data_IF_126916236658
#
_entry.id   IF_126916236658
#
_cell.length_a   1.000
_cell.length_b   1.000
_cell.length_c   1.000
_cell.angle_alpha   90.00
_cell.angle_beta   90.00
_cell.angle_gamma   90.00
#
_symmetry.space_group_name_H-M   'P 1'
#
loop_
_entity.id
_entity.type
_entity.pdbx_description
1 polymer ?
#
# COMPACT_ATOMS: atom_id res chain seq x y z
N UNK A 1 -6.49 -8.53 2.41
CA UNK A 1 -6.85 -7.19 1.69
C UNK A 1 -7.48 -5.78 2.73
N UNK A 2 -6.59 -5.06 2.40
CA UNK A 2 -6.88 -3.97 3.75
C UNK A 2 -8.26 -3.11 3.34
N UNK A 3 -8.47 -2.95 1.96
CA UNK A 3 -9.85 -2.86 1.87
C UNK A 3 -11.19 -3.64 1.07
N UNK A 4 -12.30 -3.33 1.11
CA UNK A 4 -13.64 -3.63 0.84
C UNK A 4 -13.76 -3.09 0.02
N UNK A 5 -15.34 -3.65 -0.96
CA UNK A 5 -16.17 -2.57 -1.59
C UNK A 5 -17.26 -3.16 -1.12
N UNK A 6 -18.28 -2.11 -0.14
CA UNK A 6 -19.53 -2.83 0.28
C UNK A 6 -20.52 -3.00 -0.87
N UNK A 7 -21.18 -3.76 -0.74
CA UNK A 7 -22.80 -3.54 -1.76
C UNK A 7 -23.21 -2.19 -1.69
N UNK A 8 -22.70 -1.86 -3.03
CA UNK A 8 -23.68 -0.30 -3.74
C UNK A 8 -23.18 0.74 -3.50
N UNK A 9 -21.78 0.68 -2.84
CA UNK A 9 -20.28 1.33 -3.10
C UNK A 9 -19.28 1.21 -4.51
N UNK A 10 -19.46 0.78 -5.01
CA UNK A 10 -18.73 0.41 -6.64
C UNK A 10 -18.45 1.21 -7.17
N UNK A 11 -17.42 1.96 -7.50
CA UNK A 11 -16.13 2.58 -8.09
C UNK A 11 -15.93 2.33 -9.10
N UNK A 12 -15.87 2.14 -10.43
CA UNK A 12 -15.44 1.48 -11.29
C UNK A 12 -13.28 2.16 -11.37
N UNK A 13 -12.52 1.34 -10.87
CA UNK A 13 -11.20 1.18 -11.36
C UNK A 13 -10.76 1.85 -9.57
N UNK A 14 -11.91 1.77 -8.47
CA UNK A 14 -11.47 1.58 -7.03
C UNK A 14 -11.51 0.40 -6.82
N UNK A 15 -9.97 0.25 -5.90
CA UNK A 15 -9.83 -1.20 -4.83
C UNK A 15 -10.99 -1.03 -3.90
N UNK A 16 -11.28 0.10 -3.28
CA UNK A 16 -12.26 -0.41 -2.07
C UNK A 16 -12.25 0.87 -1.39
N UNK A 17 -12.75 0.67 -0.23
CA UNK A 17 -12.60 1.71 1.27
C UNK A 17 -11.84 1.05 2.42
N UNK A 18 -11.00 1.46 3.29
CA UNK A 18 -10.40 1.09 4.08
C UNK A 18 -11.52 0.02 5.14
N UNK A 19 -10.61 -0.97 5.53
CA UNK A 19 -11.35 -1.83 6.26
C UNK A 19 -11.41 -1.41 7.83
N UNK A 20 -12.33 -1.53 8.71
CA UNK A 20 -12.58 -0.97 10.32
C UNK A 20 -11.17 -1.77 10.31
N UNK A 21 -10.64 -1.16 11.71
CA UNK A 21 -9.24 -1.00 12.51
C UNK A 21 -8.39 -1.22 11.51
N UNK A 22 -8.28 -0.62 10.15
CA UNK A 22 -7.18 -0.17 9.51
C UNK A 22 -7.10 1.98 9.68
N UNK A 23 -6.32 2.40 8.87
CA UNK A 23 -6.06 3.29 8.88
C UNK A 23 -4.96 3.68 7.85
N UNK A 24 -5.36 4.36 6.86
CA UNK A 24 -3.94 4.03 5.19
C UNK A 24 -3.89 5.97 5.68
N UNK A 25 -2.75 6.12 4.86
CA UNK A 25 -2.27 7.58 4.32
C UNK A 25 -1.81 7.56 2.92
N UNK A 26 -1.79 8.55 2.67
CA UNK A 26 -0.92 8.24 1.04
C UNK A 26 0.21 9.56 1.44
N UNK A 27 1.50 9.04 0.89
CA UNK A 27 2.55 10.21 0.99
C UNK A 27 2.93 10.58 0.18
N UNK A 28 3.63 11.70 0.06
CA UNK A 28 4.51 12.24 -1.28
C UNK A 28 5.75 11.50 -1.19
N UNK A 29 6.19 11.11 -2.19
CA UNK A 29 7.69 10.35 -2.65
C UNK A 29 8.80 11.22 -2.51
N UNK A 30 8.52 12.67 -2.59
CA UNK A 30 9.74 13.49 -2.40
C UNK A 30 9.91 14.09 -1.36
N UNK A 31 8.85 14.38 -0.86
CA UNK A 31 8.66 15.20 0.34
C UNK A 31 8.40 14.28 1.63
N UNK A 32 7.36 13.25 1.76
CA UNK A 32 6.86 12.60 2.68
C UNK A 32 5.78 13.25 3.48
N UNK A 33 5.39 13.97 3.13
CA UNK A 33 4.08 15.22 3.76
C UNK A 33 3.13 14.11 3.12
N UNK A 34 2.04 14.31 4.62
CA UNK A 34 1.20 13.66 3.84
C UNK A 34 0.11 14.22 2.92
N UNK A 35 -0.43 13.13 2.24
CA UNK A 35 -1.44 14.16 1.10
C UNK A 35 -2.65 13.78 0.90
N UNK A 36 -3.87 14.75 0.39
CA UNK A 36 -5.03 14.52 0.79
C UNK A 36 -5.62 14.08 -0.64
N UNK A 37 -7.02 14.58 -0.40
CA UNK A 37 -7.46 13.32 -1.85
C UNK A 37 -7.23 13.72 -2.77
N UNK A 38 -7.42 12.99 -3.88
CA UNK A 38 -7.03 12.84 -5.38
C UNK A 38 -5.42 13.31 -5.66
N UNK A 39 -4.89 13.49 -4.71
CA UNK A 39 -2.88 13.41 -4.84
C UNK A 39 -2.79 12.15 -4.44
N UNK A 40 -1.82 11.92 -5.51
CA UNK A 40 -1.11 10.31 -5.85
C UNK A 40 0.43 10.33 -4.51
N UNK A 41 0.64 9.77 -4.09
CA UNK A 41 1.61 9.62 -3.45
C UNK A 41 2.05 7.63 -2.82
N UNK A 42 2.58 7.62 -2.02
CA UNK A 42 2.69 5.89 -1.33
C UNK A 42 1.97 5.71 -0.59
N UNK A 43 1.06 4.51 -1.24
CA UNK A 43 0.10 4.17 0.16
C UNK A 43 0.73 3.49 1.33
N UNK A 44 0.51 3.46 2.09
CA UNK A 44 0.45 3.64 3.85
C UNK A 44 -0.14 2.95 4.47
N UNK A 45 -0.05 1.72 5.01
CA UNK A 45 -0.94 1.39 6.11
C UNK A 45 -0.81 0.88 7.14
N UNK A 46 -1.83 1.19 8.60
CA UNK A 46 -1.62 0.33 9.69
C UNK A 46 -2.44 -0.01 10.25
N UNK A 47 -2.36 -1.34 11.03
CA UNK A 47 -3.60 -1.72 11.85
C UNK A 47 -3.13 -3.11 12.14
N UNK A 48 -4.26 -4.00 12.94
CA UNK A 48 -3.97 -4.87 13.95
C UNK A 48 -3.43 -6.17 13.61
N UNK A 49 -3.71 -6.81 12.41
CA UNK A 49 -3.30 -7.81 11.45
C UNK A 49 -1.82 -7.24 10.54
N UNK A 50 -1.27 -6.76 10.83
CA UNK A 50 0.34 -6.72 10.30
C UNK A 50 1.00 -7.20 10.65
N UNK A 51 1.90 -7.64 9.92
CA UNK A 51 2.99 -8.52 9.96
C UNK A 51 3.82 -8.26 11.27
N UNK A 52 4.21 -9.08 11.89
CA UNK A 52 5.54 -8.78 13.09
C UNK A 52 6.76 -8.65 12.40
N UNK A 53 7.13 -8.85 11.80
CA UNK A 53 8.29 -8.64 10.57
C UNK A 53 8.64 -9.93 9.96
N UNK A 54 9.85 -9.75 9.21
CA UNK A 54 10.70 -10.71 8.72
C UNK A 54 11.19 -11.54 9.22
N UNK A 55 11.53 -13.10 9.37
CA UNK A 55 12.03 -14.05 10.18
C UNK A 55 13.98 -13.72 10.05
N UNK A 56 14.45 -13.46 10.93
CA UNK A 56 15.44 -13.25 10.83
C UNK A 56 16.44 -12.43 9.61
N UNK A 57 15.52 -11.24 9.52
CA UNK A 57 15.45 -10.21 8.47
C UNK A 57 15.07 -8.71 9.55
N UNK A 58 15.76 -8.46 10.60
CA UNK A 58 15.31 -6.96 11.23
C UNK A 58 15.57 -5.80 10.49
N UNK A 59 16.72 -5.94 9.62
CA UNK A 59 16.78 -4.33 8.98
C UNK A 59 16.01 -3.84 7.54
N UNK A 60 15.55 -5.76 6.91
CA UNK A 60 14.07 -5.59 5.92
C UNK A 60 12.75 -5.21 6.33
N UNK A 61 12.53 -5.46 7.75
CA UNK A 61 11.57 -5.25 8.64
C UNK A 61 11.77 -3.95 8.81
N UNK A 62 12.23 -3.27 9.57
CA UNK A 62 12.81 -1.44 9.69
C UNK A 62 12.63 -1.11 8.13
N UNK A 63 12.96 -1.31 7.00
CA UNK A 63 12.83 -0.50 5.82
C UNK A 63 11.21 -0.56 5.27
N UNK A 64 10.64 -1.62 5.99
CA UNK A 64 8.92 -1.48 5.21
C UNK A 64 8.21 -0.99 6.34
N UNK A 65 8.81 -1.21 7.87
CA UNK A 65 7.58 -0.35 8.77
C UNK A 65 8.35 0.59 9.38
N UNK A 66 8.25 1.93 9.36
CA UNK A 66 8.64 2.73 9.60
C UNK A 66 8.35 2.97 11.49
N UNK A 67 8.87 3.69 12.29
CA UNK A 67 9.30 3.69 13.95
C UNK A 67 7.97 4.16 14.30
N UNK A 68 6.85 4.92 13.35
CA UNK A 68 5.23 4.71 13.68
C UNK A 68 4.41 3.42 13.72
N UNK A 69 5.16 2.71 12.99
CA UNK A 69 4.33 1.73 12.91
C UNK A 69 3.57 1.33 11.42
N UNK A 70 3.87 2.16 10.86
CA UNK A 70 3.19 2.33 9.41
C UNK A 70 3.97 1.25 8.01
N UNK A 71 3.31 0.55 7.20
CA UNK A 71 4.07 -0.27 6.34
C UNK A 71 3.98 0.72 5.51
N UNK A 72 5.01 0.75 4.67
CA UNK A 72 5.51 0.91 3.08
C UNK A 72 5.23 0.45 2.28
N UNK A 73 3.89 0.16 1.59
CA UNK A 73 3.46 -0.57 0.70
C UNK A 73 4.68 -0.83 -0.44
N UNK A 74 5.29 0.25 -0.80
CA UNK A 74 5.97 0.26 -2.16
C UNK A 74 4.72 0.65 -3.66
N UNK A 75 3.91 0.50 -3.30
CA UNK A 75 2.78 1.10 -4.16
C UNK A 75 1.95 2.42 -4.65
N UNK A 76 2.14 3.04 -5.52
CA UNK A 76 1.23 4.69 -6.18
C UNK A 76 0.16 4.60 -6.25
N UNK A 77 -0.64 5.20 -5.16
CA UNK A 77 -1.98 5.31 -5.44
C UNK A 77 -2.50 6.92 -4.72
N UNK A 78 -3.82 7.03 -4.63
CA UNK A 78 -4.73 7.84 -4.20
C UNK A 78 -5.67 7.74 -3.59
N UNK A 79 -6.68 8.42 -2.60
CA UNK A 79 -7.80 8.02 -2.36
C UNK A 79 -8.61 8.70 -2.85
N UNK A 80 -10.17 9.15 -2.82
CA UNK A 80 -11.12 10.21 -3.14
C UNK A 80 -11.77 10.84 -2.16
N UNK A 81 -12.62 11.76 -2.45
CA UNK A 81 -13.29 12.65 -1.07
C UNK A 81 -14.37 11.66 -0.61
N UNK A 82 -14.41 10.74 -0.78
CA UNK A 82 -15.44 9.55 -0.41
C UNK A 82 -14.43 8.47 0.14
N UNK A 83 -13.32 8.39 0.56
CA UNK A 83 -12.43 7.84 1.19
C UNK A 83 -12.02 6.06 -0.55
N UNK A 84 -12.83 5.84 -1.15
CA UNK A 84 -12.42 5.28 -2.28
C UNK A 84 -10.41 4.78 -2.45
N UNK A 85 -9.83 4.12 -2.28
CA UNK A 85 -8.39 3.81 -2.45
C UNK A 85 -8.38 3.26 -4.24
N UNK A 86 -7.34 4.00 -5.04
CA UNK A 86 -6.91 3.79 -6.68
C UNK A 86 -5.65 3.49 -6.34
N UNK A 87 -4.99 2.76 -6.62
CA UNK A 87 -3.58 2.27 -7.17
C UNK A 87 -3.61 2.00 -8.87
N UNK A 88 -2.49 3.36 -8.55
CA UNK A 88 -2.25 3.66 -10.08
C UNK A 88 -0.97 2.73 -10.52
N UNK A 89 0.04 2.74 -10.23
CA UNK A 89 1.20 2.18 -10.43
C UNK A 89 2.37 1.39 -8.91
N UNK A 90 3.02 0.89 -9.07
CA UNK A 90 4.27 0.37 -7.99
C UNK A 90 5.59 1.12 -8.36
N UNK A 91 6.06 1.31 -7.23
CA UNK A 91 7.33 2.07 -6.75
C UNK A 91 8.46 1.24 -7.00
N UNK A 92 7.93 -0.21 -7.02
CA UNK A 92 9.36 -1.40 -7.12
C UNK A 92 8.51 -2.28 -7.63
N UNK A 93 9.21 -2.41 -9.30
CA UNK A 93 8.66 -3.48 -10.09
C UNK A 93 8.92 -4.83 -9.73
N UNK A 94 8.02 -5.42 -9.15
CA UNK A 94 7.71 -6.79 -8.92
C UNK A 94 6.72 -7.07 -9.86
N UNK A 95 6.84 -8.00 -10.50
CA UNK A 95 6.41 -7.97 -12.16
C UNK A 95 5.09 -9.83 -11.12
N UNK A 96 4.13 -8.79 -11.48
CA UNK A 96 2.83 -9.66 -10.94
C UNK A 96 2.03 -10.47 -11.99
N UNK A 97 2.86 -11.83 -12.83
CA UNK A 97 2.29 -12.55 -13.34
C UNK A 97 1.19 -13.29 -13.06
N UNK A 98 0.46 -13.50 -13.22
CA UNK A 98 -1.00 -14.68 -12.68
C UNK A 98 -1.14 -14.59 -11.55
N UNK A 99 -1.00 -13.43 -10.70
CA UNK A 99 -1.31 -13.93 -9.05
C UNK A 99 0.36 -14.13 -8.24
N UNK A 100 0.71 -14.86 -9.04
CA UNK A 100 2.41 -14.85 -8.43
C UNK A 100 3.24 -13.61 -8.42
N UNK A 101 3.97 -13.29 -7.15
CA UNK A 101 4.90 -12.41 -6.92
C UNK A 101 6.18 -12.80 -7.47
N UNK A 102 6.54 -12.11 -8.79
CA UNK A 102 8.28 -12.89 -8.85
C UNK A 102 8.94 -11.60 -8.72
N UNK A 103 10.23 -11.49 -7.68
CA UNK A 103 11.05 -10.43 -7.82
C UNK A 103 12.00 -10.77 -8.61
N UNK A 104 12.46 -9.57 -9.61
CA UNK A 104 12.99 -9.63 -10.77
C UNK A 104 14.70 -9.45 -10.32
N UNK A 105 15.25 -9.86 -9.38
CA UNK A 105 16.52 -10.04 -8.82
C UNK A 105 16.89 -12.00 -8.72
N UNK A 106 15.61 -12.48 -9.45
CA UNK A 106 16.05 -14.47 -9.52
C UNK A 106 15.80 -14.43 -10.71
N UNK A 107 15.91 -13.01 -11.86
CA UNK A 107 15.71 -13.38 -13.15
C UNK A 107 16.72 -12.76 -14.01
N UNK A 108 17.61 -12.09 -13.29
CA UNK A 108 18.86 -11.55 -13.99
C UNK A 108 20.20 -12.37 -13.66
N UNK A 109 20.13 -13.06 -12.85
CA UNK A 109 20.94 -14.25 -12.29
C UNK A 109 21.50 -15.25 -13.49
#
# INVERSE_FOLDING_TARGET
AIVITAEGEFKPGAVGKVVPFYSLKVLDLNTGKKLGPNERGEICFIGPMIMKGYINNPEATREIIDEEGWIHSGDIGYFDEDGHVYIVDRLKSLIKYKGYQVPPAELEA
#
